data_IF_182087407640
#
_entry.id   IF_182087407640
#
_cell.length_a   1.000
_cell.length_b   1.000
_cell.length_c   1.000
_cell.angle_alpha   90.00
_cell.angle_beta   90.00
_cell.angle_gamma   90.00
#
_symmetry.space_group_name_H-M   'P 1'
#
loop_
_entity.id
_entity.type
_entity.pdbx_description
1 polymer ?
#
# COMPACT_ATOMS: atom_id res chain seq x y z
N UNK A 1 -14.81 1.37 -32.11
CA UNK A 1 -15.85 1.07 -33.25
C UNK A 1 -17.32 0.50 -33.19
N UNK A 2 -17.61 -0.45 -32.03
CA UNK A 2 -18.86 -1.33 -32.26
C UNK A 2 -19.75 -1.14 -31.20
N UNK A 3 -21.33 -0.70 -31.88
CA UNK A 3 -22.55 -0.30 -31.20
C UNK A 3 -23.63 -1.15 -30.47
N UNK A 4 -23.89 -0.41 -29.75
CA UNK A 4 -25.21 -0.54 -28.66
C UNK A 4 -26.04 -1.92 -28.84
N UNK A 5 -26.29 -2.73 -27.65
CA UNK A 5 -27.67 -2.85 -27.84
C UNK A 5 -28.48 -2.65 -26.59
N UNK A 6 -29.54 -1.67 -26.41
CA UNK A 6 -30.67 -1.61 -25.18
C UNK A 6 -31.31 -2.74 -25.24
N UNK A 7 -32.18 -3.10 -24.20
CA UNK A 7 -33.38 -3.99 -24.10
C UNK A 7 -33.57 -2.87 -22.32
N UNK A 8 -35.11 -2.43 -22.37
CA UNK A 8 -35.79 -1.92 -21.27
C UNK A 8 -36.77 -2.45 -21.27
N UNK A 9 -37.59 -3.29 -20.16
CA UNK A 9 -38.71 -3.38 -19.87
C UNK A 9 -39.38 -2.75 -18.36
N UNK A 10 -40.01 -2.00 -18.58
CA UNK A 10 -41.63 -1.55 -18.00
C UNK A 10 -41.68 -2.45 -16.57
N UNK A 11 -42.63 -1.99 -15.45
CA UNK A 11 -43.10 -0.46 -15.25
C UNK A 11 -44.23 -1.14 -13.67
N UNK A 12 -44.34 -0.87 -12.94
CA UNK A 12 -45.38 -0.65 -11.95
C UNK A 12 -45.20 0.62 -10.65
N UNK A 13 -45.92 1.59 -10.64
CA UNK A 13 -45.99 2.82 -10.10
C UNK A 13 -46.66 3.04 -8.96
N UNK A 14 -46.70 3.72 -7.74
CA UNK A 14 -47.16 4.30 -6.98
C UNK A 14 -45.80 5.28 -5.79
N UNK A 15 -46.29 6.41 -5.54
CA UNK A 15 -47.09 7.52 -5.54
C UNK A 15 -46.21 8.78 -5.70
N UNK A 16 -46.81 9.77 -6.05
CA UNK A 16 -45.78 11.51 -5.96
C UNK A 16 -45.60 11.86 -4.53
N UNK A 17 -44.42 12.55 -4.24
CA UNK A 17 -44.81 13.66 -3.77
C UNK A 17 -44.16 14.60 -4.75
N UNK A 18 -44.03 15.95 -5.07
CA UNK A 18 -43.17 17.22 -5.40
C UNK A 18 -42.23 17.95 -4.30
N UNK A 19 -41.20 18.14 -4.62
CA UNK A 19 -40.64 19.68 -4.71
C UNK A 19 -38.99 19.17 -4.80
N UNK A 20 -38.61 20.97 -6.30
CA UNK A 20 -37.47 21.35 -6.27
C UNK A 20 -36.16 20.73 -6.77
N UNK A 21 -36.41 20.87 -8.46
CA UNK A 21 -35.10 20.75 -9.28
C UNK A 21 -33.79 21.38 -8.55
N UNK A 22 -32.58 20.96 -8.49
CA UNK A 22 -31.24 21.37 -8.19
C UNK A 22 -30.40 20.52 -8.91
N UNK A 23 -30.43 20.60 -10.33
CA UNK A 23 -28.63 20.55 -10.87
C UNK A 23 -27.94 18.61 -10.88
N UNK A 24 -27.52 18.36 -12.19
CA UNK A 24 -27.10 17.24 -12.08
C UNK A 24 -25.64 16.90 -10.79
N UNK A 25 -26.03 15.55 -10.28
CA UNK A 25 -24.80 14.83 -9.96
C UNK A 25 -24.66 13.60 -10.10
N UNK A 26 -23.30 13.46 -10.39
CA UNK A 26 -22.68 12.11 -11.35
C UNK A 26 -22.89 11.07 -9.99
N UNK A 27 -23.59 9.80 -10.60
CA UNK A 27 -23.57 9.01 -9.86
C UNK A 27 -23.95 8.68 -8.19
N UNK A 28 -25.01 9.14 -8.05
CA UNK A 28 -25.11 8.85 -6.67
C UNK A 28 -25.47 7.22 -5.74
N UNK A 29 -24.65 6.78 -5.30
CA UNK A 29 -24.75 5.60 -4.46
C UNK A 29 -24.82 6.58 -3.38
N UNK A 30 -26.05 5.71 -2.69
CA UNK A 30 -26.16 5.91 -1.24
C UNK A 30 -25.06 6.09 -0.15
N UNK A 31 -24.31 6.63 0.42
CA UNK A 31 -23.43 6.74 1.14
C UNK A 31 -23.67 5.49 1.75
N UNK A 32 -22.70 4.04 1.80
CA UNK A 32 -22.27 3.35 2.48
C UNK A 32 -22.68 3.49 4.59
N UNK A 33 -23.42 2.58 5.12
CA UNK A 33 -22.96 3.28 6.43
C UNK A 33 -21.81 3.08 7.03
N UNK A 34 -21.12 4.15 7.02
CA UNK A 34 -20.06 4.03 7.56
C UNK A 34 -19.81 3.13 8.76
N UNK A 35 -19.36 1.88 9.25
CA UNK A 35 -19.38 1.07 10.66
C UNK A 35 -18.46 1.88 11.40
N UNK A 36 -19.00 2.35 12.79
CA UNK A 36 -18.54 2.58 13.32
C UNK A 36 -16.73 1.92 13.92
N UNK A 37 -15.52 1.95 13.67
CA UNK A 37 -14.37 1.17 14.24
C UNK A 37 -15.21 0.48 15.71
N UNK A 38 -15.25 -0.40 15.74
CA UNK A 38 -15.47 -1.41 17.18
C UNK A 38 -14.43 -1.53 17.78
N UNK A 39 -13.27 -1.86 17.65
CA UNK A 39 -11.96 -1.75 18.19
C UNK A 39 -10.33 -1.07 17.97
N UNK A 40 -9.39 -1.36 18.13
CA UNK A 40 -8.53 -1.05 17.94
C UNK A 40 -7.29 -1.81 16.84
N UNK A 41 -7.86 -2.76 15.97
CA UNK A 41 -7.71 -3.45 15.13
C UNK A 41 -6.64 -4.90 15.28
N UNK A 42 -6.02 -4.94 16.67
CA UNK A 42 -4.97 -5.68 17.21
C UNK A 42 -5.55 -7.59 16.69
N UNK A 43 -6.64 -8.06 16.50
CA UNK A 43 -7.27 -9.13 16.20
C UNK A 43 -6.55 -9.53 14.72
N UNK A 44 -6.66 -7.79 13.72
CA UNK A 44 -6.62 -8.33 12.44
C UNK A 44 -4.85 -7.91 12.17
N UNK A 45 -3.96 -7.15 13.00
CA UNK A 45 -2.65 -7.15 13.42
C UNK A 45 -2.20 -8.71 13.57
N UNK A 46 -2.30 -9.23 14.37
CA UNK A 46 -1.64 -10.37 15.26
C UNK A 46 -1.90 -11.86 13.61
N UNK A 47 -3.16 -11.67 13.28
CA UNK A 47 -3.87 -12.34 12.11
C UNK A 47 -2.31 -12.07 11.04
N UNK A 48 -2.11 -11.00 10.73
CA UNK A 48 -1.09 -10.74 9.82
C UNK A 48 0.24 -10.34 9.72
N UNK A 49 0.18 -10.91 11.08
CA UNK A 49 1.90 -10.40 11.54
C UNK A 49 3.54 -11.60 10.25
N UNK A 50 2.86 -13.03 10.33
CA UNK A 50 3.91 -13.65 9.46
C UNK A 50 3.84 -13.60 8.17
N UNK A 51 2.91 -12.69 7.15
CA UNK A 51 2.57 -11.94 6.50
C UNK A 51 3.96 -10.96 5.92
N UNK A 52 3.72 -9.80 7.29
CA UNK A 52 4.35 -8.52 7.46
C UNK A 52 5.77 -9.35 7.40
N UNK A 53 6.24 -10.05 8.26
CA UNK A 53 7.44 -10.55 8.48
C UNK A 53 8.13 -11.04 7.08
N UNK A 54 7.32 -11.70 6.43
CA UNK A 54 7.89 -12.05 4.83
C UNK A 54 7.99 -10.83 4.49
N UNK A 55 6.98 -9.95 4.26
CA UNK A 55 7.13 -9.05 3.53
C UNK A 55 8.47 -7.96 3.40
N UNK A 56 8.71 -7.60 5.23
CA UNK A 56 10.22 -7.49 5.73
C UNK A 56 11.30 -7.41 5.05
N UNK A 57 11.45 -8.69 5.75
CA UNK A 57 12.26 -10.18 4.79
C UNK A 57 13.02 -9.25 3.73
N UNK A 58 11.46 -9.87 3.03
CA UNK A 58 12.03 -9.57 1.17
C UNK A 58 11.97 -8.34 0.88
N UNK A 59 11.57 -7.35 1.69
CA UNK A 59 12.10 -5.91 1.39
C UNK A 59 14.02 -5.57 1.73
N UNK A 60 14.08 -6.36 3.10
CA UNK A 60 15.53 -6.13 3.01
C UNK A 60 16.56 -6.92 2.22
N UNK A 61 16.52 -8.07 2.10
CA UNK A 61 17.07 -8.83 1.23
C UNK A 61 17.37 -8.44 -0.23
N UNK A 62 16.40 -7.79 -0.46
CA UNK A 62 16.07 -7.23 -2.24
C UNK A 62 17.01 -5.59 -2.34
N UNK A 63 17.24 -5.12 -1.01
CA UNK A 63 18.07 -3.76 -0.85
C UNK A 63 19.58 -4.32 -0.29
N UNK A 64 19.63 -5.29 0.43
CA UNK A 64 20.88 -5.74 0.48
C UNK A 64 21.28 -6.83 -0.55
N UNK A 65 20.88 -6.81 -1.27
CA UNK A 65 21.30 -7.77 -2.76
C UNK A 65 22.67 -7.71 -3.11
N UNK A 66 23.37 -8.34 -4.37
CA UNK A 66 23.74 -7.95 -4.85
C UNK A 66 24.01 -6.75 -6.44
N UNK A 67 25.35 -6.47 -7.22
CA UNK A 67 24.80 -5.55 -8.29
C UNK A 67 23.90 -6.36 -9.37
N UNK A 68 23.82 -7.05 -9.05
CA UNK A 68 23.02 -8.08 -10.14
C UNK A 68 21.66 -7.46 -10.21
N UNK A 69 21.38 -8.14 -9.00
CA UNK A 69 20.08 -7.71 -8.28
C UNK A 69 19.24 -6.63 -8.25
N UNK A 70 17.92 -6.74 -9.21
CA UNK A 70 16.80 -6.04 -9.57
C UNK A 70 16.77 -5.18 -7.80
N UNK A 71 16.91 -4.18 -7.39
CA UNK A 71 16.30 -3.27 -6.55
C UNK A 71 17.45 -2.99 -5.41
N UNK A 72 18.37 -3.74 -5.35
CA UNK A 72 19.37 -3.35 -4.04
C UNK A 72 20.12 -2.21 -4.36
N UNK A 73 20.52 -1.63 -3.33
CA UNK A 73 21.32 -0.62 -3.16
C UNK A 73 22.72 -1.00 -3.90
N UNK A 74 23.29 -1.94 -4.47
CA UNK A 74 24.99 -1.92 -5.39
C UNK A 74 24.55 -2.44 -6.16
N UNK A 75 23.56 -2.64 -7.19
CA UNK A 75 23.24 -2.00 -7.95
C UNK A 75 23.10 -0.87 -8.81
N UNK A 76 22.35 0.19 -7.59
CA UNK A 76 22.25 0.99 -7.68
C UNK A 76 23.55 2.04 -7.94
N UNK A 77 24.22 1.98 -6.55
CA UNK A 77 25.55 2.07 -6.61
C UNK A 77 26.43 2.40 -7.98
N UNK A 78 26.38 0.68 -8.68
CA UNK A 78 27.15 1.22 -9.94
C UNK A 78 26.44 1.82 -10.61
N UNK A 79 24.81 1.80 -10.84
CA UNK A 79 24.60 3.13 -11.75
C UNK A 79 24.96 4.25 -11.78
N UNK A 80 25.03 4.60 -10.71
CA UNK A 80 25.35 6.39 -9.77
C UNK A 80 27.15 6.32 -10.42
N UNK A 81 27.57 4.92 -10.20
CA UNK A 81 29.42 5.44 -11.25
C UNK A 81 29.16 5.34 -12.33
N UNK A 82 28.45 4.49 -13.14
CA UNK A 82 28.24 4.42 -14.74
C UNK A 82 27.96 5.91 -15.12
N UNK A 83 27.19 6.59 -15.10
CA UNK A 83 26.43 7.99 -15.35
C UNK A 83 27.58 8.84 -15.02
N UNK A 84 28.50 8.44 -13.67
CA UNK A 84 29.53 9.73 -13.22
C UNK A 84 30.44 9.59 -14.39
N UNK A 85 30.99 8.38 -14.18
CA UNK A 85 31.78 8.28 -15.52
C UNK A 85 31.97 8.64 -16.60
N UNK A 86 30.20 8.52 -16.77
CA UNK A 86 29.94 8.76 -18.71
C UNK A 86 29.55 10.47 -18.54
N UNK A 87 30.15 11.50 -17.74
CA UNK A 87 29.61 12.76 -17.37
C UNK A 87 27.87 12.89 -17.49
N UNK A 88 27.18 12.09 -17.44
CA UNK A 88 25.75 12.40 -17.42
C UNK A 88 25.30 13.31 -16.07
N UNK A 89 25.94 14.46 -15.63
CA UNK A 89 25.00 14.64 -14.33
C UNK A 89 23.99 14.61 -14.01
N UNK A 90 22.92 15.15 -14.64
CA UNK A 90 21.85 14.60 -14.42
C UNK A 90 21.00 13.49 -14.15
N UNK A 91 21.47 12.90 -15.12
CA UNK A 91 21.21 11.20 -14.16
C UNK A 91 22.07 10.71 -13.42
N UNK A 92 23.20 11.08 -12.76
CA UNK A 92 23.72 10.86 -11.75
C UNK A 92 23.34 11.54 -10.48
N UNK A 93 22.55 12.56 -10.68
CA UNK A 93 21.67 13.21 -9.49
C UNK A 93 20.54 12.35 -9.16
N UNK A 94 19.85 12.12 -10.31
CA UNK A 94 18.45 12.16 -9.98
C UNK A 94 18.56 10.39 -9.52
N UNK A 95 19.78 9.52 -9.61
CA UNK A 95 20.00 8.15 -9.45
C UNK A 95 20.77 7.71 -7.67
N UNK A 96 21.45 9.38 -7.63
CA UNK A 96 21.68 10.19 -6.22
C UNK A 96 20.82 9.50 -5.48
N UNK A 97 19.40 10.60 -5.34
CA UNK A 97 18.25 10.72 -4.82
C UNK A 97 18.11 9.15 -4.83
N UNK A 98 17.56 8.76 -5.61
CA UNK A 98 17.04 7.18 -5.51
C UNK A 98 18.11 5.94 -4.18
N UNK A 99 19.21 6.66 -4.89
CA UNK A 99 20.09 5.88 -3.70
C UNK A 99 19.94 6.38 -2.39
N UNK A 100 19.77 7.04 -1.77
CA UNK A 100 19.38 8.42 -0.71
C UNK A 100 18.56 7.86 -0.17
N UNK A 101 17.39 7.63 -0.45
CA UNK A 101 16.27 7.38 -0.60
C UNK A 101 16.39 5.73 0.09
N UNK A 102 16.74 5.01 -0.78
CA UNK A 102 17.22 3.49 -0.66
C UNK A 102 17.81 2.88 0.59
N UNK A 103 18.72 3.62 0.89
CA UNK A 103 19.94 3.55 2.14
C UNK A 103 19.22 3.69 3.58
N UNK A 104 18.46 4.85 3.57
CA UNK A 104 17.34 5.37 4.42
C UNK A 104 15.90 4.70 4.57
N UNK A 105 15.54 3.69 3.64
CA UNK A 105 14.58 2.66 4.22
C UNK A 105 15.27 1.45 4.81
N UNK A 106 16.04 1.08 4.63
CA UNK A 106 17.00 0.13 5.65
C UNK A 106 17.00 -0.02 6.85
N UNK A 107 17.49 1.52 7.70
CA UNK A 107 17.11 1.19 9.50
C UNK A 107 15.53 1.44 9.68
N UNK A 108 14.78 1.74 8.77
CA UNK A 108 13.26 2.22 8.83
C UNK A 108 12.82 0.70 9.20
N UNK A 109 12.93 -0.04 8.17
CA UNK A 109 12.65 -1.74 7.76
C UNK A 109 13.06 -2.48 9.41
N UNK A 110 14.01 -2.20 9.20
CA UNK A 110 14.97 -3.15 10.61
C UNK A 110 14.11 -2.83 12.02
N UNK A 111 13.84 -1.31 12.14
CA UNK A 111 13.25 -0.97 13.21
C UNK A 111 11.83 -1.75 12.96
N UNK A 112 11.03 -1.79 11.96
CA UNK A 112 9.80 -2.20 11.81
C UNK A 112 9.61 -3.30 12.16
N UNK A 113 11.07 -4.53 11.79
CA UNK A 113 11.32 -5.85 12.22
C UNK A 113 11.51 -6.06 13.77
N UNK A 114 12.22 -4.94 14.63
CA UNK A 114 12.02 -5.39 15.51
C UNK A 114 10.82 -4.78 16.32
N UNK A 115 9.98 -3.65 15.85
CA UNK A 115 8.36 -3.53 16.65
C UNK A 115 7.44 -4.66 16.10
N UNK A 116 7.09 -5.41 15.01
CA UNK A 116 7.19 -6.68 14.88
C UNK A 116 7.08 -7.65 15.51
N UNK A 117 8.52 -7.99 15.90
CA UNK A 117 8.62 -9.11 17.37
C UNK A 117 8.03 -8.76 18.21
N UNK A 118 7.73 -7.27 18.77
CA UNK A 118 7.16 -7.48 19.87
C UNK A 118 5.66 -7.61 19.68
N UNK A 119 5.20 -6.68 19.22
CA UNK A 119 3.56 -7.37 18.89
C UNK A 119 3.17 -8.95 18.71
N UNK A 120 4.09 -9.65 17.44
CA UNK A 120 4.13 -10.81 18.21
C UNK A 120 3.79 -11.41 19.30
N UNK A 121 4.88 -11.27 20.38
CA UNK A 121 4.86 -11.44 21.74
C UNK A 121 3.69 -11.03 22.65
N UNK A 122 3.17 -10.14 22.26
CA UNK A 122 1.92 -8.98 22.57
C UNK A 122 0.63 -10.19 22.24
N UNK A 123 0.91 -10.53 20.89
CA UNK A 123 -0.27 -11.32 20.28
C UNK A 123 0.07 -12.72 20.98
N UNK A 124 0.43 -13.35 21.07
CA UNK A 124 0.93 -14.88 21.31
C UNK A 124 0.16 -14.43 23.46
N UNK A 125 0.78 -13.54 24.14
CA UNK A 125 0.01 -13.35 25.40
C UNK A 125 -1.62 -13.22 25.57
N UNK A 126 -1.75 -12.51 24.40
CA UNK A 126 -3.36 -12.12 24.33
C UNK A 126 -4.30 -12.24 23.46
N UNK A 127 -4.56 -13.44 23.28
CA UNK A 127 -5.48 -14.33 22.85
C UNK A 127 -5.16 -13.66 20.89
N UNK A 128 -4.25 -14.11 20.89
CA UNK A 128 -4.43 -13.26 19.41
C UNK A 128 -5.00 -11.89 19.34
N UNK A 129 -5.13 -11.16 20.12
CA UNK A 129 -6.25 -9.79 19.77
C UNK A 129 -7.33 -10.09 19.79
N UNK A 130 -7.86 -11.16 20.20
CA UNK A 130 -8.97 -11.17 20.50
C UNK A 130 -9.71 -10.74 21.61
N UNK A 131 -10.78 -9.36 22.02
CA UNK A 131 -11.69 -9.42 22.47
C UNK A 131 -12.15 -10.24 23.10
N UNK A 132 -11.72 -10.08 24.36
CA UNK A 132 -12.65 -11.55 25.63
C UNK A 132 -14.12 -10.86 26.14
#
# INVERSE_FOLDING_TARGET
MRTAKTAALALTAVSALLAAAGTASAGGGTPAPTATPTGDGAQVLCKRIPKIEKRLEQALDRLGGDATQRGSIARLEKRVENARTAGHTEIETYLNDKLTFRRSLVPTLEKRQKDLTAVKTWCKANNNGSEN
#
